data_IF_796145129125
#
_entry.id   IF_796145129125
#
_cell.length_a   1.000
_cell.length_b   1.000
_cell.length_c   1.000
_cell.angle_alpha   90.00
_cell.angle_beta   90.00
_cell.angle_gamma   90.00
#
_symmetry.space_group_name_H-M   'P 1'
#
loop_
_entity.id
_entity.type
_entity.pdbx_description
1 polymer ?
#
# COMPACT_ATOMS: atom_id res chain seq x y z
N UNK A 1 -0.23 14.49 8.82
CA UNK A 1 -0.33 13.39 9.79
C UNK A 1 0.77 12.59 9.74
N UNK A 2 1.07 11.74 8.67
CA UNK A 2 2.36 10.53 8.94
C UNK A 2 3.33 11.57 9.33
N UNK A 3 3.65 12.26 9.05
CA UNK A 3 4.99 12.93 9.59
C UNK A 3 5.06 13.59 11.16
N UNK A 4 3.90 13.38 11.89
CA UNK A 4 3.77 13.72 13.26
C UNK A 4 3.34 12.42 13.82
N UNK A 5 2.87 11.21 13.42
CA UNK A 5 2.22 10.16 13.70
C UNK A 5 3.56 8.99 14.17
N UNK A 6 3.19 9.09 16.33
CA UNK A 6 4.13 8.10 16.05
C UNK A 6 4.38 6.78 15.68
N UNK A 7 5.16 5.73 15.15
CA UNK A 7 5.81 4.65 14.65
C UNK A 7 6.92 3.82 14.46
N UNK A 8 7.14 2.79 15.07
CA UNK A 8 8.10 2.19 14.21
C UNK A 8 8.58 1.90 12.88
N UNK A 9 7.46 1.72 12.26
CA UNK A 9 7.89 1.46 10.79
C UNK A 9 6.49 2.12 10.54
N UNK A 10 6.72 2.74 9.27
CA UNK A 10 5.53 3.18 8.42
C UNK A 10 5.12 2.46 6.92
N UNK A 11 3.95 1.69 6.97
CA UNK A 11 3.74 0.65 5.20
C UNK A 11 2.77 1.12 5.02
N UNK A 12 2.85 1.44 3.73
CA UNK A 12 2.02 1.82 2.99
C UNK A 12 1.56 0.90 1.94
N UNK A 13 0.36 0.61 1.56
CA UNK A 13 -0.14 -0.22 0.93
C UNK A 13 -0.96 0.19 -0.55
N UNK A 14 -0.59 0.40 -1.52
CA UNK A 14 -0.50 1.79 -2.93
C UNK A 14 -0.59 0.64 -3.98
N UNK A 15 -1.56 1.63 -4.93
CA UNK A 15 -1.58 1.11 -6.25
C UNK A 15 -1.25 2.29 -7.64
N UNK A 16 -1.19 1.83 -8.49
CA UNK A 16 -1.27 2.95 -9.43
C UNK A 16 -2.57 3.47 -10.36
N UNK A 17 -2.68 4.63 -10.79
CA UNK A 17 -3.09 5.50 -10.72
C UNK A 17 -3.88 5.41 -12.38
N UNK A 18 -5.12 4.35 -12.57
CA UNK A 18 -4.88 3.86 -14.38
C UNK A 18 -5.17 5.10 -15.24
N UNK A 19 -6.24 5.81 -14.73
CA UNK A 19 -7.41 7.18 -15.40
C UNK A 19 -6.03 8.76 -15.51
N UNK A 20 -5.28 8.17 -14.62
CA UNK A 20 -4.31 9.68 -14.24
C UNK A 20 -2.91 9.56 -16.09
N UNK A 21 -2.61 10.65 -15.96
CA UNK A 21 -1.61 10.75 -17.04
C UNK A 21 -0.29 9.85 -16.16
N UNK A 22 0.89 10.19 -16.96
CA UNK A 22 2.03 9.41 -16.46
C UNK A 22 2.64 10.12 -15.45
N UNK A 23 3.07 11.69 -15.46
CA UNK A 23 3.45 12.58 -14.89
C UNK A 23 3.08 12.88 -13.49
N UNK A 24 1.24 12.51 -13.36
CA UNK A 24 0.69 12.87 -12.39
C UNK A 24 0.60 11.25 -11.29
N UNK A 25 0.74 9.96 -11.89
CA UNK A 25 1.26 9.12 -11.35
C UNK A 25 2.47 8.42 -10.48
N UNK A 26 3.24 9.42 -11.47
CA UNK A 26 5.09 9.21 -10.98
C UNK A 26 5.14 10.04 -9.56
N UNK A 27 4.40 11.20 -9.79
CA UNK A 27 4.37 12.58 -8.68
C UNK A 27 3.67 11.86 -7.10
N UNK A 28 2.75 10.71 -7.64
CA UNK A 28 1.88 10.77 -6.66
C UNK A 28 2.73 9.40 -5.98
N UNK A 29 3.33 8.42 -6.60
CA UNK A 29 4.61 7.48 -6.06
C UNK A 29 5.37 8.03 -5.73
N UNK A 30 6.20 9.28 -6.27
CA UNK A 30 7.11 10.11 -5.29
C UNK A 30 6.98 10.15 -4.35
N UNK A 31 5.42 10.92 -3.51
CA UNK A 31 5.11 11.25 -2.72
C UNK A 31 4.88 10.02 -1.61
N UNK A 32 4.57 9.31 -2.11
CA UNK A 32 4.21 7.80 -1.25
C UNK A 32 5.76 6.92 -0.59
N UNK A 33 6.82 7.28 -1.72
CA UNK A 33 7.79 6.72 -1.41
C UNK A 33 8.56 7.45 -0.59
N UNK A 34 8.43 8.80 -0.31
CA UNK A 34 9.24 9.45 0.84
C UNK A 34 8.38 9.48 1.88
N UNK A 35 6.73 9.07 1.92
CA UNK A 35 6.08 8.93 3.12
C UNK A 35 6.62 7.43 3.88
N UNK A 36 6.59 6.26 3.33
CA UNK A 36 6.52 5.42 3.85
C UNK A 36 8.16 5.09 4.04
N UNK A 37 8.33 3.65 5.07
CA UNK A 37 9.45 2.74 5.39
C UNK A 37 9.48 1.72 4.28
N UNK A 38 8.07 1.44 3.78
CA UNK A 38 8.21 0.24 3.10
C UNK A 38 6.67 0.51 2.52
N UNK A 39 6.29 -0.70 1.31
CA UNK A 39 5.27 -0.17 0.26
C UNK A 39 5.20 -1.82 0.16
N UNK A 40 3.81 -2.22 0.04
CA UNK A 40 3.33 -3.08 -0.83
C UNK A 40 2.48 -2.66 -1.97
N UNK A 41 2.83 -2.94 -3.03
CA UNK A 41 2.21 -2.36 -4.26
C UNK A 41 1.53 -3.25 -4.25
N UNK A 42 0.35 -3.03 -4.97
CA UNK A 42 -0.96 -4.11 -5.51
C UNK A 42 -1.51 -2.82 -6.72
N UNK A 43 -2.62 -4.47 -6.92
CA UNK A 43 -3.27 -3.48 -8.38
C UNK A 43 -4.88 -3.76 -8.27
N UNK A 44 -5.47 -2.60 -8.45
CA UNK A 44 -6.89 -1.96 -8.79
C UNK A 44 -7.50 -3.23 -9.42
N UNK A 45 -8.90 -3.25 -9.20
CA UNK A 45 -9.70 -4.67 -10.14
C UNK A 45 -9.42 -4.29 -11.72
N UNK A 46 -10.15 -2.54 -11.56
CA UNK A 46 -10.23 -1.65 -12.92
C UNK A 46 -8.67 -0.86 -13.13
N UNK A 47 -8.37 -1.39 -13.73
CA UNK A 47 -7.02 -0.48 -14.26
C UNK A 47 -6.94 0.80 -15.23
N UNK A 48 -8.34 1.15 -15.76
CA UNK A 48 -8.44 2.08 -16.34
C UNK A 48 -7.87 3.16 -17.53
N UNK A 49 -7.41 1.76 -18.02
CA UNK A 49 -6.88 1.83 -19.89
C UNK A 49 -5.55 1.68 -19.70
N UNK A 50 -4.93 1.33 -18.47
CA UNK A 50 -3.71 0.85 -18.34
C UNK A 50 -3.44 -0.65 -18.63
N UNK A 51 -2.29 -0.82 -18.71
CA UNK A 51 -1.97 -2.50 -18.09
C UNK A 51 -1.55 -2.29 -16.75
N UNK A 52 -1.43 -3.77 -16.37
CA UNK A 52 -0.73 -3.80 -15.03
C UNK A 52 0.80 -3.74 -15.10
N UNK A 53 1.56 -3.98 -15.91
CA UNK A 53 2.81 -4.37 -16.22
C UNK A 53 3.23 -2.47 -16.00
N UNK A 54 2.79 -2.00 -16.89
CA UNK A 54 2.96 -0.45 -17.15
C UNK A 54 2.69 0.37 -15.29
N UNK A 55 1.14 -0.13 -14.90
CA UNK A 55 1.29 0.68 -13.42
C UNK A 55 2.28 0.08 -13.11
N UNK A 56 2.71 -1.20 -12.53
CA UNK A 56 3.92 -2.04 -11.55
C UNK A 56 5.48 -1.04 -11.83
N UNK A 57 5.55 -0.61 -13.38
CA UNK A 57 7.06 0.40 -13.78
C UNK A 57 6.63 1.53 -13.27
N UNK A 58 5.80 2.24 -13.40
CA UNK A 58 5.59 3.67 -13.17
C UNK A 58 5.64 4.13 -11.72
N UNK A 59 4.63 2.68 -11.25
CA UNK A 59 4.88 3.37 -9.48
C UNK A 59 6.21 3.08 -9.12
N UNK A 60 6.78 1.61 -9.45
CA UNK A 60 8.17 1.47 -8.83
C UNK A 60 8.93 2.24 -8.79
N UNK A 61 9.01 2.77 -9.61
CA UNK A 61 9.82 4.13 -10.53
C UNK A 61 9.84 5.37 -9.30
N UNK A 62 8.67 5.56 -9.69
CA UNK A 62 8.41 6.78 -8.87
C UNK A 62 8.82 6.53 -7.64
N UNK A 63 7.70 5.64 -6.26
CA UNK A 63 8.46 4.76 -5.13
C UNK A 63 10.00 5.26 -4.83
N UNK A 64 10.46 4.94 -5.51
CA UNK A 64 12.03 4.80 -5.55
C UNK A 64 12.93 5.97 -5.97
N UNK A 65 11.68 6.93 -6.91
CA UNK A 65 12.93 8.44 -6.87
C UNK A 65 14.07 9.06 -6.03
N UNK A 66 13.38 8.72 -4.88
CA UNK A 66 13.74 9.75 -3.92
C UNK A 66 14.78 8.75 -2.99
N UNK A 67 14.23 7.77 -3.00
CA UNK A 67 14.97 6.65 -2.24
C UNK A 67 15.07 5.29 -2.93
N UNK A 68 15.94 4.92 -3.12
CA UNK A 68 16.49 4.05 -4.18
C UNK A 68 16.53 2.56 -3.37
N UNK A 69 16.60 2.14 -2.40
CA UNK A 69 16.76 1.02 -1.01
C UNK A 69 15.08 0.90 -1.13
N UNK A 70 14.14 1.83 -1.16
CA UNK A 70 12.70 1.65 -0.48
C UNK A 70 12.22 -0.04 -0.83
N UNK A 71 12.40 -0.56 0.32
CA UNK A 71 11.46 -1.72 0.01
C UNK A 71 10.44 -1.83 -0.54
N UNK A 72 10.16 -2.72 -1.47
CA UNK A 72 8.42 -2.75 -2.33
C UNK A 72 8.18 -4.55 -2.34
N UNK A 73 7.19 -4.54 -1.94
CA UNK A 73 7.20 -6.04 -2.26
C UNK A 73 5.25 -5.82 -2.62
N UNK A 74 5.54 -6.92 -4.21
CA UNK A 74 4.73 -6.70 -5.25
C UNK A 74 3.41 -7.48 -4.54
N UNK A 75 2.25 -7.27 -4.38
CA UNK A 75 0.88 -8.35 -3.96
C UNK A 75 0.11 -8.22 -4.78
N UNK A 76 -0.26 -8.77 -5.45
CA UNK A 76 -1.36 -8.39 -6.82
C UNK A 76 -2.47 -7.60 -6.05
N UNK A 77 -3.12 -8.87 -5.58
CA UNK A 77 -4.67 -8.83 -5.08
C UNK A 77 -4.48 -7.93 -3.49
N UNK A 78 -5.71 -7.16 -3.37
CA UNK A 78 -5.96 -6.12 -2.62
C UNK A 78 -5.92 -6.93 -1.03
N UNK A 79 -6.77 -7.62 -0.79
CA UNK A 79 -7.12 -8.85 0.43
C UNK A 79 -5.70 -9.77 0.64
N UNK A 80 -4.64 -10.09 -0.33
CA UNK A 80 -3.52 -10.84 0.57
C UNK A 80 -2.83 -9.56 0.74
N UNK A 81 -2.52 -8.54 0.14
CA UNK A 81 -1.98 -7.38 0.44
C UNK A 81 -2.22 -7.27 2.09
N UNK A 82 -3.48 -7.22 2.51
CA UNK A 82 -4.14 -6.82 3.84
C UNK A 82 -3.16 -7.78 4.60
N UNK A 83 -3.54 -9.51 4.43
CA UNK A 83 -3.02 -9.96 5.32
C UNK A 83 -1.59 -9.69 5.49
N UNK A 84 -0.51 -10.12 4.35
CA UNK A 84 0.57 -9.73 4.48
C UNK A 84 0.61 -8.60 5.31
N UNK A 85 0.16 -7.42 5.34
CA UNK A 85 1.26 -6.79 6.52
C UNK A 85 0.22 -6.56 8.07
N UNK A 86 -0.66 -6.86 7.85
CA UNK A 86 -1.26 -7.78 9.18
C UNK A 86 -0.26 -9.06 9.71
N UNK A 87 0.02 -9.73 8.76
CA UNK A 87 0.76 -10.48 9.58
C UNK A 87 2.24 -10.29 10.04
N UNK A 88 2.67 -9.63 9.29
CA UNK A 88 4.40 -9.57 9.21
C UNK A 88 4.46 -7.66 9.37
N UNK A 89 3.93 -6.65 9.90
CA UNK A 89 4.08 -5.63 10.38
C UNK A 89 4.62 -5.74 12.05
N UNK A 90 5.81 -5.13 12.03
CA UNK A 90 6.16 -4.97 13.67
C UNK A 90 5.47 -4.41 14.34
N UNK A 91 5.45 -4.65 16.00
CA UNK A 91 4.91 -3.85 16.94
C UNK A 91 5.19 -2.03 16.49
N UNK A 92 4.20 -1.54 17.20
CA UNK A 92 4.01 -0.47 16.42
C UNK A 92 3.94 0.41 15.26
N UNK A 93 4.50 -0.53 14.60
CA UNK A 93 3.87 -0.16 12.96
C UNK A 93 2.90 0.76 13.00
N UNK A 94 2.50 1.89 11.86
CA UNK A 94 1.56 2.26 11.18
C UNK A 94 1.08 1.96 9.98
N UNK A 95 0.09 0.76 9.86
CA UNK A 95 -0.70 0.50 8.23
C UNK A 95 -1.28 1.81 7.77
N UNK A 96 -1.10 1.96 6.22
CA UNK A 96 -2.46 3.00 5.51
C UNK A 96 -2.30 2.21 4.16
N UNK A 97 -3.64 1.97 4.36
CA UNK A 97 -4.31 0.95 3.26
C UNK A 97 -5.15 2.00 2.32
N UNK A 98 -4.66 1.95 1.05
CA UNK A 98 -5.27 3.06 0.10
C UNK A 98 -6.28 1.59 -0.74
N UNK A 99 -7.44 1.39 -0.41
CA UNK A 99 -8.24 0.57 -0.78
C UNK A 99 -9.73 0.79 -2.06
N UNK A 100 -9.33 0.04 -2.66
CA UNK A 100 -10.71 0.06 -3.80
C UNK A 100 -11.89 -0.15 -3.01
N UNK A 101 -11.95 -1.53 -2.19
CA UNK A 101 -12.74 -2.48 -1.60
C UNK A 101 -12.83 -1.81 -0.07
N UNK A 102 -13.24 -0.48 -0.03
CA UNK A 102 -14.06 -0.49 1.42
C UNK A 102 -14.62 -1.06 2.26
N UNK A 103 -15.83 -1.29 2.00
CA UNK A 103 -16.59 -2.92 2.69
C UNK A 103 -15.49 -4.30 2.81
N UNK A 104 -14.91 -4.17 1.93
CA UNK A 104 -14.11 -5.36 2.18
C UNK A 104 -13.46 -5.30 3.12
N UNK A 105 -12.52 -3.96 3.18
CA UNK A 105 -11.69 -3.84 3.94
C UNK A 105 -11.58 -4.03 5.40
N UNK A 106 -13.11 -3.06 5.87
CA UNK A 106 -13.23 -3.04 6.93
C UNK A 106 -13.84 -4.24 7.49
N UNK A 107 -14.56 -5.30 6.21
CA UNK A 107 -14.62 -6.72 7.32
C UNK A 107 -13.51 -7.37 7.71
N UNK A 108 -12.83 -7.72 6.74
CA UNK A 108 -11.43 -7.95 7.08
C UNK A 108 -10.39 -7.36 8.37
N UNK A 109 -10.52 -6.24 8.24
CA UNK A 109 -10.07 -5.80 9.78
C UNK A 109 -10.78 -6.19 11.17
N UNK A 110 -12.07 -5.51 10.91
CA UNK A 110 -12.97 -6.37 12.48
C UNK A 110 -12.94 -7.98 12.32
N UNK A 111 -13.03 -8.56 11.42
CA UNK A 111 -12.33 -10.19 11.47
C UNK A 111 -10.95 -10.40 12.31
N UNK A 112 -10.07 -9.94 11.60
CA UNK A 112 -8.73 -9.66 12.33
C UNK A 112 -8.67 -9.33 13.83
N UNK A 113 -9.26 -7.89 14.37
CA UNK A 113 -9.59 -7.91 15.53
C UNK A 113 -10.20 -8.52 16.74
N UNK A 114 -11.35 -9.35 15.82
CA UNK A 114 -12.01 -10.53 16.83
C UNK A 114 -11.29 -11.61 16.80
N UNK A 115 -10.16 -12.12 16.26
CA UNK A 115 -9.18 -12.98 16.16
C UNK A 115 -8.37 -12.81 17.68
N UNK A 116 -8.12 -11.72 17.60
CA UNK A 116 -6.95 -10.97 18.58
C UNK A 116 -7.68 -10.76 20.02
N UNK A 117 -8.27 -10.41 20.13
CA UNK A 117 -10.14 -10.40 21.46
C UNK A 117 -9.97 -12.14 21.85
N UNK A 118 -10.64 -12.94 20.67
CA UNK A 118 -10.66 -14.64 21.35
C UNK A 118 -8.90 -14.86 21.04
N UNK A 119 -7.86 -14.81 21.11
CA UNK A 119 -6.08 -15.49 21.74
C UNK A 119 -6.28 -15.00 22.97
N UNK A 120 -6.55 -13.93 23.32
CA UNK A 120 -6.36 -13.42 24.78
C UNK A 120 -7.50 -13.95 26.04
#
# INVERSE_FOLDING_TARGET
>A
FMAATPATRKIGVVSGLGDRRDEDTLGFARVAGRIFDEVVLRQDRDLRGKSAEFLVEIMTRGLRLDKPELPINYIEHEMDAIDHVLATAPDGAVITLLTENIAGTLKKLDEYEAQLKGAM
#
